data_IF_133558808084
#
_entry.id   IF_133558808084
#
_cell.length_a   1.000
_cell.length_b   1.000
_cell.length_c   1.000
_cell.angle_alpha   90.00
_cell.angle_beta   90.00
_cell.angle_gamma   90.00
#
_symmetry.space_group_name_H-M   'P 1'
#
loop_
_entity.id
_entity.type
_entity.pdbx_description
1 polymer ?
#
# COMPACT_ATOMS: atom_id res chain seq x y z
N UNK A 1 -1.14 -4.75 -21.21
CA UNK A 1 -2.02 -4.06 -22.19
C UNK A 1 -3.26 -3.58 -21.18
N UNK A 2 -3.83 -2.72 -21.45
CA UNK A 2 -4.67 -1.90 -20.28
C UNK A 2 -6.09 -3.06 -21.29
N UNK A 3 -6.63 -3.13 -19.62
CA UNK A 3 -8.11 -3.54 -19.91
C UNK A 3 -9.41 -3.31 -18.84
N UNK A 4 -10.01 -3.37 -18.87
CA UNK A 4 -11.34 -2.67 -18.06
C UNK A 4 -12.24 -3.98 -17.72
N UNK A 5 -11.84 -5.40 -18.28
CA UNK A 5 -12.30 -6.47 -17.93
C UNK A 5 -12.12 -7.27 -17.09
N UNK A 6 -12.90 -7.39 -15.35
CA UNK A 6 -11.83 -7.99 -14.21
C UNK A 6 -11.88 -9.39 -14.72
N UNK A 7 -12.50 -10.53 -15.64
CA UNK A 7 -12.41 -11.56 -16.25
C UNK A 7 -11.34 -12.23 -16.65
N UNK A 8 -11.21 -11.36 -17.67
CA UNK A 8 -9.83 -11.27 -18.70
C UNK A 8 -8.83 -10.92 -17.63
N UNK A 9 -8.55 -10.12 -16.68
CA UNK A 9 -7.16 -9.92 -15.45
C UNK A 9 -7.57 -11.06 -14.88
N UNK A 10 -8.92 -12.02 -14.23
CA UNK A 10 -8.75 -13.16 -13.63
C UNK A 10 -7.98 -14.50 -14.07
N UNK A 11 -8.20 -14.01 -15.45
CA UNK A 11 -7.91 -15.41 -16.31
C UNK A 11 -6.01 -14.87 -16.34
N UNK A 12 -5.97 -13.88 -17.07
CA UNK A 12 -4.49 -13.87 -16.87
C UNK A 12 -3.42 -14.05 -15.49
N UNK A 13 -4.39 -13.70 -14.40
CA UNK A 13 -3.70 -14.19 -12.76
C UNK A 13 -3.65 -15.84 -12.73
N UNK A 14 -4.53 -16.49 -13.20
CA UNK A 14 -4.70 -17.61 -13.22
C UNK A 14 -3.74 -18.26 -14.14
N UNK A 15 -2.91 -17.67 -15.09
CA UNK A 15 -2.41 -18.58 -16.25
C UNK A 15 -0.87 -17.76 -15.55
N UNK A 16 -0.86 -17.24 -14.75
CA UNK A 16 0.39 -16.88 -13.96
C UNK A 16 1.16 -15.02 -14.64
N UNK A 17 0.29 -14.74 -15.47
CA UNK A 17 0.59 -13.30 -15.78
C UNK A 17 0.77 -12.36 -14.81
N UNK A 18 1.05 -10.76 -14.58
CA UNK A 18 1.21 -10.31 -13.65
C UNK A 18 0.33 -9.06 -14.26
N UNK A 19 -0.56 -8.53 -12.72
CA UNK A 19 -1.97 -7.50 -13.48
C UNK A 19 -1.46 -6.39 -12.22
N UNK A 20 -1.34 -5.00 -13.38
CA UNK A 20 -2.09 -3.68 -12.27
C UNK A 20 -3.28 -3.81 -11.92
N UNK A 21 -3.44 -4.15 -10.65
CA UNK A 21 -4.80 -4.01 -10.14
C UNK A 21 -5.12 -2.60 -9.46
N UNK A 22 -6.11 -2.01 -9.22
CA UNK A 22 -6.32 -0.96 -8.86
C UNK A 22 -6.97 -1.10 -7.34
N UNK A 23 -6.61 -0.76 -5.86
CA UNK A 23 -7.39 -0.77 -4.58
C UNK A 23 -7.50 0.85 -4.13
N UNK A 24 -7.97 1.12 -3.32
CA UNK A 24 -8.84 2.18 -2.27
C UNK A 24 -7.51 2.71 -1.61
N UNK A 25 -6.44 1.91 -1.49
CA UNK A 25 -4.97 2.59 -1.13
C UNK A 25 -4.34 3.13 -2.18
N UNK A 26 -3.51 2.23 -2.79
CA UNK A 26 -2.49 2.40 -4.22
C UNK A 26 -2.56 1.02 -5.18
N UNK A 27 -2.45 1.31 -6.30
CA UNK A 27 -2.14 0.46 -7.58
C UNK A 27 -1.27 -0.79 -7.20
N UNK A 28 -1.42 -2.03 -7.49
CA UNK A 28 -0.73 -2.79 -6.60
C UNK A 28 -0.29 -3.91 -7.76
N UNK A 29 0.90 -4.59 -8.04
CA UNK A 29 1.32 -5.08 -8.81
C UNK A 29 0.67 -6.70 -8.25
N UNK A 30 -0.01 -7.33 -8.99
CA UNK A 30 -0.52 -8.41 -8.52
C UNK A 30 -0.42 -9.60 -9.63
N UNK A 31 0.73 -10.92 -8.72
CA UNK A 31 0.48 -11.70 -9.20
C UNK A 31 0.02 -13.26 -7.97
N UNK A 32 -0.67 -14.70 -8.54
CA UNK A 32 -1.21 -15.51 -7.78
C UNK A 32 -0.09 -15.60 -7.14
N UNK A 33 -0.84 -15.43 -5.41
CA UNK A 33 0.07 -15.91 -4.23
C UNK A 33 0.73 -17.01 -4.40
N UNK A 34 -0.32 -18.43 -4.15
CA UNK A 34 0.01 -19.57 -4.20
C UNK A 34 1.32 -19.98 -5.58
N UNK A 35 1.24 -19.50 -6.29
CA UNK A 35 2.36 -19.76 -7.88
C UNK A 35 3.84 -18.66 -7.79
N UNK A 36 4.73 -19.70 -7.26
CA UNK A 36 6.20 -19.21 -6.65
C UNK A 36 6.55 -17.99 -8.14
N UNK A 37 6.29 -18.89 -9.61
CA UNK A 37 7.03 -18.30 -10.56
C UNK A 37 6.49 -16.84 -10.30
N UNK A 38 5.13 -16.56 -10.23
CA UNK A 38 4.25 -15.31 -10.42
C UNK A 38 4.98 -14.73 -9.61
N UNK A 39 5.16 -14.89 -8.28
CA UNK A 39 5.48 -14.32 -7.09
C UNK A 39 7.61 -13.82 -7.47
N UNK A 40 8.47 -14.45 -7.71
CA UNK A 40 9.56 -14.64 -8.46
C UNK A 40 9.27 -13.08 -9.18
N UNK A 41 8.64 -13.54 -10.39
CA UNK A 41 8.29 -11.90 -11.35
C UNK A 41 7.94 -10.95 -10.61
N UNK A 42 7.38 -10.86 -9.87
CA UNK A 42 6.29 -9.58 -9.07
C UNK A 42 8.18 -8.78 -8.26
N UNK A 43 8.99 -9.52 -7.70
CA UNK A 43 10.18 -8.51 -6.95
C UNK A 43 10.91 -8.48 -8.40
N UNK A 44 11.24 -9.70 -9.62
CA UNK A 44 12.40 -8.80 -10.21
C UNK A 44 11.81 -8.02 -11.25
N UNK A 45 10.14 -7.38 -11.44
CA UNK A 45 9.58 -6.41 -12.02
C UNK A 45 10.00 -5.26 -11.00
N UNK A 46 10.32 -5.07 -9.58
CA UNK A 46 9.99 -4.37 -8.59
C UNK A 46 11.72 -4.29 -8.51
N UNK A 47 12.16 -5.05 -8.83
CA UNK A 47 13.84 -4.92 -8.22
C UNK A 47 13.37 -4.83 -6.90
N UNK A 48 12.89 -5.65 -6.19
CA UNK A 48 12.51 -5.95 -4.69
C UNK A 48 13.18 -7.50 -4.57
N UNK A 49 14.06 -6.81 -3.08
CA UNK A 49 14.43 -7.78 -2.16
C UNK A 49 13.21 -9.02 -2.05
N UNK A 50 13.61 -10.62 -2.39
CA UNK A 50 12.72 -11.66 -2.05
C UNK A 50 12.37 -12.12 -0.65
N UNK A 51 13.27 -11.07 -0.07
CA UNK A 51 13.18 -11.50 1.88
C UNK A 51 11.82 -10.46 2.16
N UNK A 52 11.68 -9.37 2.12
CA UNK A 52 11.12 -8.98 2.16
C UNK A 52 9.15 -9.14 1.97
N UNK A 53 8.71 -9.78 2.60
CA UNK A 53 7.22 -10.20 2.72
C UNK A 53 5.86 -9.47 1.88
N UNK A 54 5.32 -10.08 0.97
CA UNK A 54 3.98 -9.13 0.85
C UNK A 54 2.77 -9.63 0.76
N UNK A 55 1.61 -8.62 0.93
CA UNK A 55 0.80 -8.76 1.06
C UNK A 55 0.02 -9.50 0.26
N UNK A 56 -1.02 -10.77 1.23
CA UNK A 56 -2.08 -11.76 0.03
C UNK A 56 -3.37 -11.04 0.39
N UNK A 57 -3.82 -10.40 -0.72
CA UNK A 57 -5.13 -9.82 -0.94
C UNK A 57 -6.44 -11.01 -1.49
N UNK A 58 -7.51 -11.22 -0.75
CA UNK A 58 -8.51 -12.42 -1.14
C UNK A 58 -9.89 -11.32 -1.04
N UNK A 59 -10.69 -12.26 -1.56
CA UNK A 59 -11.64 -11.85 -2.22
C UNK A 59 -12.91 -11.88 -1.06
N UNK A 60 -12.95 -12.73 0.34
CA UNK A 60 -13.62 -13.67 0.94
C UNK A 60 -13.44 -13.04 2.59
N UNK A 61 -14.06 -12.10 3.47
CA UNK A 61 -13.23 -11.23 4.54
C UNK A 61 -13.30 -12.69 5.76
N UNK A 62 -14.34 -14.01 5.51
CA UNK A 62 -14.05 -15.36 6.00
C UNK A 62 -12.70 -15.84 6.61
N UNK A 63 -12.09 -15.86 7.79
CA UNK A 63 -10.80 -15.69 8.10
C UNK A 63 -11.06 -17.56 9.39
N UNK A 64 -11.97 -18.03 8.45
CA UNK A 64 -11.97 -19.77 8.82
C UNK A 64 -10.79 -20.21 8.18
N UNK A 65 -9.66 -20.76 9.49
CA UNK A 65 -8.74 -21.04 9.62
C UNK A 65 -8.78 -22.74 9.24
N UNK A 66 -9.93 -23.57 9.24
CA UNK A 66 -10.10 -25.06 9.52
C UNK A 66 -10.67 -25.20 7.73
N UNK A 67 -10.91 -24.15 6.87
CA UNK A 67 -11.17 -24.31 5.50
C UNK A 67 -10.28 -24.66 4.82
N UNK A 68 -10.22 -26.20 4.27
CA UNK A 68 -9.27 -26.16 3.18
C UNK A 68 -8.81 -24.91 2.13
N UNK A 69 -7.38 -24.94 1.86
CA UNK A 69 -7.30 -23.97 1.40
C UNK A 69 -6.94 -22.48 1.74
N UNK A 70 -7.64 -22.59 3.10
CA UNK A 70 -7.27 -21.04 4.19
C UNK A 70 -5.50 -20.64 3.62
N UNK A 71 -5.45 -19.24 4.37
CA UNK A 71 -3.66 -18.84 4.03
C UNK A 71 -3.41 -18.47 5.27
N UNK A 72 -4.05 -18.74 6.14
CA UNK A 72 -3.65 -18.33 7.56
C UNK A 72 -4.17 -19.98 8.65
N UNK A 73 -3.30 -19.99 9.60
CA UNK A 73 -3.53 -21.44 10.93
C UNK A 73 -4.37 -21.49 11.87
N UNK A 74 -4.42 -19.72 12.10
CA UNK A 74 -4.70 -19.36 13.41
C UNK A 74 -5.25 -18.07 13.23
N UNK A 75 -6.44 -17.62 13.84
CA UNK A 75 -7.15 -16.11 14.18
C UNK A 75 -7.63 -16.04 15.75
N UNK A 76 -6.85 -15.50 16.24
CA UNK A 76 -7.84 -14.80 17.32
C UNK A 76 -8.74 -14.00 17.18
N UNK A 77 -9.72 -13.83 18.38
CA UNK A 77 -11.15 -13.20 18.27
C UNK A 77 -11.30 -11.74 17.49
N UNK A 78 -10.05 -10.94 18.74
CA UNK A 78 -9.81 -9.55 18.40
C UNK A 78 -9.66 -9.42 16.61
N UNK A 79 -8.85 -10.24 15.91
CA UNK A 79 -8.31 -10.24 15.15
C UNK A 79 -9.58 -10.14 13.50
N UNK A 80 -10.68 -11.63 14.07
CA UNK A 80 -11.89 -11.59 13.14
C UNK A 80 -12.78 -10.16 13.68
N UNK A 81 -12.86 -9.83 14.83
CA UNK A 81 -13.51 -8.53 14.74
C UNK A 81 -12.70 -7.47 14.50
N UNK A 82 -11.78 -7.33 13.95
CA UNK A 82 -11.26 -5.85 13.13
C UNK A 82 -11.30 -6.57 11.75
N UNK A 83 -11.63 -7.96 11.11
CA UNK A 83 -11.84 -8.58 9.81
C UNK A 83 -13.38 -7.76 9.60
N UNK A 84 -14.22 -8.38 10.46
CA UNK A 84 -15.35 -7.92 10.26
C UNK A 84 -15.68 -6.54 10.33
N UNK A 85 -15.01 -5.98 11.19
CA UNK A 85 -15.58 -4.03 11.42
C UNK A 85 -14.74 -3.41 9.95
N UNK A 86 -13.53 -3.98 9.45
CA UNK A 86 -12.80 -2.54 8.50
C UNK A 86 -12.74 -3.56 7.40
N UNK A 87 -12.93 -4.98 6.75
CA UNK A 87 -12.53 -5.26 5.46
C UNK A 87 -14.72 -5.76 5.31
N UNK A 88 -14.35 -5.31 3.44
CA UNK A 88 -13.20 -4.71 2.91
C UNK A 88 -13.00 -3.05 3.25
N UNK A 89 -11.42 -3.40 3.00
CA UNK A 89 -11.10 -1.65 3.78
C UNK A 89 -9.30 -1.86 4.02
N UNK A 90 -8.29 -0.65 3.98
CA UNK A 90 -7.63 -0.53 4.39
C UNK A 90 -6.80 -1.52 5.68
N UNK A 91 -6.63 -2.39 5.41
CA UNK A 91 -6.78 -2.90 6.88
C UNK A 91 -6.29 -4.14 6.15
N UNK A 92 -4.78 -4.10 6.79
CA UNK A 92 -4.11 -5.60 6.51
C UNK A 92 -3.74 -6.28 8.28
N UNK A 93 -4.23 -7.88 8.36
CA UNK A 93 -3.72 -8.89 9.21
C UNK A 93 -2.38 -9.22 8.97
N UNK A 94 -1.97 -9.38 10.02
CA UNK A 94 -0.42 -10.07 9.97
C UNK A 94 -1.07 -11.63 10.90
N UNK A 95 -0.77 -12.81 10.43
CA UNK A 95 -1.70 -13.69 11.56
C UNK A 95 -0.33 -15.24 10.91
N UNK A 96 -0.39 -15.74 11.79
CA UNK A 96 0.15 -17.47 11.47
C UNK A 96 -0.49 -18.19 10.44
N UNK A 97 0.78 -18.03 9.75
CA UNK A 97 0.87 -18.70 7.90
C UNK A 97 0.14 -19.92 7.95
N UNK A 98 -0.46 -20.49 6.92
CA UNK A 98 -0.62 -21.98 6.87
C UNK A 98 0.43 -22.32 5.70
N UNK A 99 0.12 -23.73 5.27
CA UNK A 99 1.20 -24.34 4.40
C UNK A 99 0.99 -23.67 2.84
N UNK A 100 0.07 -23.11 2.79
CA UNK A 100 -0.37 -22.59 1.58
C UNK A 100 0.04 -21.06 1.40
N UNK A 101 0.73 -20.66 2.16
CA UNK A 101 1.34 -19.22 2.41
C UNK A 101 3.19 -19.72 2.00
N UNK A 102 3.56 -19.40 1.18
CA UNK A 102 4.98 -20.01 0.71
C UNK A 102 6.25 -19.26 1.33
N UNK A 103 7.23 -19.92 1.22
CA UNK A 103 8.19 -18.61 1.97
C UNK A 103 8.47 -17.70 0.94
N UNK A 104 8.15 -17.67 -0.64
CA UNK A 104 7.83 -16.67 -1.43
C UNK A 104 7.42 -15.28 -0.88
N UNK A 105 5.70 -15.29 -0.27
CA UNK A 105 4.86 -14.59 0.17
C UNK A 105 5.41 -14.04 1.21
N UNK A 106 5.69 -14.92 2.34
CA UNK A 106 5.84 -14.68 3.63
C UNK A 106 7.81 -14.33 3.70
N UNK A 107 8.31 -14.12 2.83
CA UNK A 107 9.92 -13.44 3.04
C UNK A 107 10.57 -15.01 3.84
N UNK A 108 10.33 -16.39 4.51
CA UNK A 108 9.98 -16.93 5.15
C UNK A 108 10.03 -16.93 6.46
N UNK A 109 9.17 -16.25 6.85
CA UNK A 109 8.31 -15.89 8.33
C UNK A 109 7.22 -16.58 8.53
N UNK A 110 7.34 -17.28 9.56
CA UNK A 110 5.71 -18.13 10.32
C UNK A 110 4.57 -17.58 9.93
N UNK A 111 4.53 -16.41 9.41
CA UNK A 111 3.48 -15.10 9.60
C UNK A 111 3.40 -15.00 8.17
N UNK A 112 1.64 -14.40 7.60
CA UNK A 112 1.65 -14.30 6.37
C UNK A 112 0.21 -12.89 6.28
N UNK A 113 0.49 -12.21 6.00
CA UNK A 113 -0.12 -10.77 5.99
C UNK A 113 -1.39 -10.77 4.47
N UNK A 114 -2.45 -10.84 5.27
CA UNK A 114 -3.73 -10.83 4.56
C UNK A 114 -4.88 -9.32 4.51
N UNK A 115 -5.54 -9.64 3.46
CA UNK A 115 -6.14 -7.88 3.50
C UNK A 115 -7.18 -8.24 1.95
N UNK A 116 -8.62 -7.38 2.60
CA UNK A 116 -9.88 -7.79 1.88
C UNK A 116 -9.78 -6.56 1.04
N UNK A 117 -9.25 -5.79 -0.04
CA UNK A 117 -9.22 -4.66 -0.96
C UNK A 117 -10.46 -4.18 -0.70
N UNK A 118 -11.18 -2.83 -0.48
CA UNK A 118 -12.71 -2.39 -0.80
C UNK A 118 -12.75 -1.67 -2.24
N UNK A 119 -12.02 -2.06 -3.09
CA UNK A 119 -11.90 -1.24 -4.62
C UNK A 119 -12.95 -2.39 -4.93
N UNK A 120 -13.92 -2.01 -6.02
CA UNK A 120 -14.97 -3.09 -6.81
C UNK A 120 -13.89 -3.53 -7.78
N UNK A 121 -13.34 -2.87 -8.68
CA UNK A 121 -12.55 -4.10 -9.63
C UNK A 121 -11.42 -5.04 -8.79
N UNK A 122 -11.03 -4.87 -7.81
CA UNK A 122 -10.08 -5.40 -7.48
C UNK A 122 -10.90 -7.04 -6.60
N UNK A 123 -12.03 -6.61 -6.16
CA UNK A 123 -13.17 -7.53 -5.82
C UNK A 123 -13.43 -8.25 -6.66
N UNK A 124 -13.78 -7.88 -7.77
CA UNK A 124 -14.33 -8.16 -8.93
C UNK A 124 -13.62 -9.50 -9.88
N UNK A 125 -12.06 -9.21 -9.49
CA UNK A 125 -10.45 -9.78 -10.26
C UNK A 125 -10.76 -11.06 -9.36
N UNK A 126 -10.85 -11.25 -8.00
CA UNK A 126 -10.67 -11.81 -6.93
C UNK A 126 -11.88 -12.92 -6.84
N UNK A 127 -13.19 -12.30 -6.65
CA UNK A 127 -13.91 -13.30 -6.94
C UNK A 127 -14.29 -13.85 -8.48
N UNK A 128 -13.65 -13.20 -10.25
CA UNK A 128 -13.91 -13.75 -11.02
C UNK A 128 -12.70 -15.28 -10.94
N UNK A 129 -11.51 -14.90 -10.06
CA UNK A 129 -10.65 -16.29 -9.99
C UNK A 129 -11.14 -17.36 -8.98
N UNK A 130 -12.08 -17.09 -8.08
CA UNK A 130 -12.75 -18.36 -7.55
C UNK A 130 -14.06 -18.83 -8.08
N UNK A 131 -14.37 -17.99 -9.13
CA UNK A 131 -15.52 -18.84 -10.10
C UNK A 131 -14.64 -19.12 -11.05
N UNK A 132 -13.38 -19.03 -11.83
CA UNK A 132 -12.92 -19.79 -12.99
C UNK A 132 -12.38 -21.14 -12.32
N UNK A 133 -11.58 -21.00 -11.20
CA UNK A 133 -11.00 -22.22 -10.60
C UNK A 133 -11.42 -22.20 -9.28
N UNK A 134 -13.06 -22.69 -9.08
CA UNK A 134 -13.20 -23.01 -7.23
C UNK A 134 -12.52 -24.70 -7.14
N UNK A 135 -11.80 -25.35 -7.51
CA UNK A 135 -10.64 -26.03 -7.09
C UNK A 135 -9.77 -25.88 -6.07
N UNK A 136 -9.52 -24.85 -6.79
CA UNK A 136 -8.09 -23.68 -6.05
C UNK A 136 -8.62 -22.53 -5.52
N UNK A 137 -10.04 -22.65 -4.68
CA UNK A 137 -10.27 -21.13 -4.13
C UNK A 137 -9.99 -21.42 -2.70
N UNK A 138 -9.77 -20.56 -1.47
CA UNK A 138 -10.33 -19.10 -2.15
C UNK A 138 -8.94 -19.10 -3.07
N UNK A 139 -9.29 -17.99 -3.75
CA UNK A 139 -7.85 -17.11 -4.18
C UNK A 139 -7.02 -16.09 -3.65
N UNK A 140 -5.75 -16.01 -4.07
CA UNK A 140 -5.28 -14.82 -3.54
C UNK A 140 -4.46 -13.85 -4.38
N UNK A 141 -4.45 -13.24 -4.64
CA UNK A 141 -3.06 -12.39 -5.07
C UNK A 141 -2.17 -11.82 -4.13
N UNK A 142 -0.56 -11.81 -4.54
CA UNK A 142 0.30 -11.03 -4.44
C UNK A 142 0.48 -9.71 -4.68
N UNK A 143 0.00 -8.38 -3.87
CA UNK A 143 0.06 -7.50 -4.43
C UNK A 143 0.82 -6.00 -3.53
N UNK A 144 1.94 -5.99 -3.51
CA UNK A 144 2.81 -5.12 -3.38
C UNK A 144 2.42 -4.10 -4.04
N UNK A 145 2.86 -3.00 -4.11
CA UNK A 145 2.25 -1.52 -4.45
C UNK A 145 2.78 -1.25 -5.86
N UNK A 146 2.06 -0.37 -7.14
CA UNK A 146 2.94 -1.34 -8.29
C UNK A 146 3.84 -0.04 -9.06
N UNK A 147 4.96 -0.09 -8.27
CA UNK A 147 6.24 1.18 -8.60
C UNK A 147 7.34 0.17 -8.24
N UNK A 148 8.58 0.88 -8.48
CA UNK A 148 10.18 0.31 -8.62
C UNK A 148 10.40 0.50 -7.51
N UNK A 149 11.19 -0.61 -6.20
CA UNK A 149 11.37 -0.58 -5.39
C UNK A 149 12.03 0.72 -4.50
N UNK A 150 11.33 1.75 -3.39
CA UNK A 150 11.77 2.47 -2.74
C UNK A 150 10.89 3.89 -3.59
N UNK A 151 10.26 3.96 -4.62
CA UNK A 151 9.75 4.70 -4.98
C UNK A 151 8.31 5.21 -4.43
N UNK A 152 7.85 6.47 -4.86
CA UNK A 152 6.32 6.90 -4.25
C UNK A 152 5.80 5.87 -4.67
N UNK A 153 5.01 5.02 -3.94
CA UNK A 153 3.75 4.55 -4.20
C UNK A 153 2.66 5.11 -5.33
N UNK A 154 1.98 4.79 -6.00
CA UNK A 154 1.22 4.54 -7.55
C UNK A 154 -0.27 5.07 -6.94
N UNK A 155 -0.78 6.14 -7.33
CA UNK A 155 -2.52 6.23 -6.68
C UNK A 155 -3.36 6.56 -7.79
N UNK A 156 -2.62 6.22 -8.97
CA UNK A 156 -3.40 6.58 -10.56
C UNK A 156 -2.72 5.29 -11.43
N UNK A 157 -3.05 5.00 -12.67
CA UNK A 157 -2.79 3.81 -13.37
C UNK A 157 -1.71 4.37 -14.24
N UNK A 158 -1.55 5.50 -14.33
CA UNK A 158 -0.09 6.70 -15.15
C UNK A 158 0.57 6.48 -14.05
N UNK A 159 0.65 6.65 -12.79
CA UNK A 159 2.29 6.55 -11.93
C UNK A 159 2.69 4.94 -11.87
N UNK A 160 1.64 4.11 -12.11
CA UNK A 160 2.39 2.55 -11.97
C UNK A 160 2.68 2.64 -13.61
N UNK A 161 2.50 2.61 -14.70
CA UNK A 161 2.69 2.62 -15.57
C UNK A 161 3.54 3.77 -16.41
N UNK A 162 4.33 4.76 -15.44
CA UNK A 162 5.43 5.19 -15.83
C UNK A 162 7.08 4.83 -14.89
N UNK A 163 6.51 4.22 -14.29
CA UNK A 163 7.33 3.04 -13.22
C UNK A 163 7.80 1.62 -13.99
N UNK A 164 6.41 0.88 -14.73
CA UNK A 164 6.37 -0.50 -14.56
C UNK A 164 6.20 -1.09 -16.23
N UNK A 165 5.66 -0.01 -16.99
CA UNK A 165 5.63 -0.02 -18.02
C UNK A 165 6.57 -1.11 -19.23
N UNK A 166 8.19 -0.79 -18.90
CA UNK A 166 8.93 -1.23 -19.78
C UNK A 166 10.08 -2.44 -19.18
N UNK A 167 8.81 -3.00 -17.75
CA UNK A 167 9.42 -4.22 -17.10
C UNK A 167 8.02 -5.26 -17.15
N UNK A 168 7.40 -5.18 -17.87
CA UNK A 168 6.17 -6.47 -17.93
C UNK A 168 6.53 -6.78 -19.09
N UNK A 169 6.00 -8.46 -19.12
CA UNK A 169 5.91 -8.96 -20.59
C UNK A 169 4.68 -8.68 -20.84
N UNK A 170 4.61 -9.61 -22.55
CA UNK A 170 3.63 -9.58 -22.94
C UNK A 170 2.63 -10.93 -22.25
N UNK A 171 1.81 -10.11 -22.23
CA UNK A 171 0.53 -11.23 -21.66
C UNK A 171 0.40 -10.53 -20.34
N UNK A 172 1.12 -9.48 -19.71
CA UNK A 172 0.56 -9.09 -18.70
C UNK A 172 -0.14 -7.92 -18.91
N UNK A 173 -1.65 -7.54 -17.87
CA UNK A 173 -2.57 -6.65 -17.91
C UNK A 173 -2.49 -5.24 -16.77
N UNK A 174 -3.24 -4.29 -17.18
CA UNK A 174 -3.68 -3.19 -15.93
C UNK A 174 -4.85 -3.05 -15.95
N UNK A 175 -5.25 -2.70 -14.81
CA UNK A 175 -6.75 -2.55 -14.87
C UNK A 175 -6.71 -0.51 -14.48
N UNK A 176 -7.71 -0.17 -15.25
CA UNK A 176 -8.00 1.40 -14.95
C UNK A 176 -9.04 1.64 -14.21
N UNK A 177 -8.96 1.77 -12.62
CA UNK A 177 -9.73 2.05 -11.63
C UNK A 177 -9.93 3.49 -10.93
N UNK A 178 -9.35 4.69 -12.14
CA UNK A 178 -9.65 5.83 -11.44
C UNK A 178 -8.32 6.08 -10.34
N UNK A 179 -8.65 6.82 -10.05
CA UNK A 179 -7.72 7.51 -8.72
C UNK A 179 -7.80 6.62 -7.40
N UNK A 180 -7.17 6.39 -6.79
CA UNK A 180 -7.65 5.94 -4.86
C UNK A 180 -7.98 6.67 -4.43
N UNK A 181 -8.90 5.87 -3.47
CA UNK A 181 -10.16 7.05 -2.40
C UNK A 181 -8.66 7.12 -0.64
N UNK A 182 -8.27 6.62 -1.33
CA UNK A 182 -7.40 6.61 0.13
C UNK A 182 -5.77 7.51 0.30
N UNK A 183 -5.19 6.80 -0.81
CA UNK A 183 -4.21 7.59 -1.47
C UNK A 183 -2.55 7.48 -0.71
N UNK A 184 -3.03 6.79 0.57
CA UNK A 184 -1.92 5.89 1.07
C UNK A 184 -1.97 4.58 1.80
N UNK A 185 -0.89 3.75 2.04
CA UNK A 185 -0.73 2.52 2.40
C UNK A 185 -1.64 1.91 3.41
N UNK A 186 -2.58 0.49 3.35
CA UNK A 186 -3.13 0.31 4.55
C UNK A 186 -2.42 0.12 5.94
N UNK A 187 -3.05 0.09 6.78
CA UNK A 187 -2.55 -0.20 8.17
C UNK A 187 -2.34 -1.73 8.28
N UNK A 188 -1.22 -1.56 8.91
CA UNK A 188 -0.76 -3.52 9.16
C UNK A 188 -0.96 -3.44 10.92
N UNK A 189 -1.22 -4.26 10.76
CA UNK A 189 -1.56 -4.58 12.79
C UNK A 189 -1.75 -6.31 12.50
N UNK A 190 -0.06 -6.29 13.69
CA UNK A 190 0.52 -7.70 14.07
C UNK A 190 -0.66 -8.70 15.07
N UNK A 191 -1.22 -9.59 14.60
CA UNK A 191 -2.43 -10.53 15.39
C UNK A 191 -1.73 -11.95 15.74
N UNK A 192 -0.88 -11.61 16.19
CA UNK A 192 0.36 -13.37 16.57
C UNK A 192 0.18 -13.14 17.81
N UNK A 193 -0.22 -11.94 18.60
CA UNK A 193 0.58 -12.02 20.02
C UNK A 193 -1.24 -11.95 20.91
N UNK A 194 -1.23 -11.46 21.86
CA UNK A 194 -2.25 -11.39 22.91
C UNK A 194 -3.17 -10.18 22.84
N UNK A 195 -2.74 -9.12 22.10
CA UNK A 195 -2.99 -8.04 21.67
C UNK A 195 -2.54 -7.47 20.60
N UNK A 196 -3.11 -6.72 19.74
CA UNK A 196 -3.21 -6.03 18.36
C UNK A 196 -1.63 -4.69 18.91
N UNK A 197 -1.15 -4.97 17.47
CA UNK A 197 0.02 -3.95 17.40
C UNK A 197 0.18 -3.09 16.02
N UNK A 198 0.40 -1.93 15.71
CA UNK A 198 0.17 -1.35 14.20
C UNK A 198 1.74 -1.74 13.81
N UNK A 199 2.20 -2.33 13.22
CA UNK A 199 3.38 -2.53 12.47
C UNK A 199 3.56 -1.59 11.66
N UNK A 200 2.40 -1.02 10.59
CA UNK A 200 2.76 0.17 9.59
C UNK A 200 1.35 1.25 10.16
N UNK A 201 1.47 2.13 10.02
CA UNK A 201 0.47 3.24 10.62
C UNK A 201 -0.03 3.63 8.89
N UNK A 202 -1.76 3.38 8.67
CA UNK A 202 -2.26 3.82 7.93
C UNK A 202 -3.92 4.74 7.65
N UNK A 203 -4.80 4.23 7.23
CA UNK A 203 -6.27 5.38 7.40
C UNK A 203 -6.72 4.68 8.66
N UNK A 204 -6.48 3.29 9.47
CA UNK A 204 -7.17 2.75 10.38
C UNK A 204 -6.03 3.53 12.03
N UNK A 205 -6.13 4.28 12.46
CA UNK A 205 -5.79 4.33 13.66
C UNK A 205 -5.72 3.32 15.21
N UNK A 206 -4.92 3.91 15.67
CA UNK A 206 -5.38 2.50 17.22
C UNK A 206 -6.44 2.96 17.66
N UNK A 207 -6.96 4.40 17.89
CA UNK A 207 -8.11 4.75 18.90
C UNK A 207 -9.24 3.84 17.31
N UNK A 208 -9.52 3.47 16.51
CA UNK A 208 -10.03 2.50 15.59
C UNK A 208 -10.13 1.30 16.19
N UNK A 209 -9.05 0.81 16.39
CA UNK A 209 -8.45 -0.46 16.64
C UNK A 209 -9.35 -0.82 17.77
N UNK A 210 -8.48 0.37 18.74
CA UNK A 210 -8.83 0.04 20.57
C UNK A 210 -10.98 0.00 20.53
N UNK A 211 -11.40 0.62 20.07
CA UNK A 211 -12.77 0.75 19.44
C UNK A 211 -13.38 -0.44 18.82
N UNK A 212 -12.97 -0.86 18.18
CA UNK A 212 -13.17 -2.27 17.65
C UNK A 212 -12.75 -3.26 19.23
N UNK A 213 -11.37 -3.41 19.46
CA UNK A 213 -11.34 -4.59 20.35
C UNK A 213 -11.21 -4.90 21.55
N UNK A 214 -11.48 -3.41 21.97
CA UNK A 214 -11.49 -3.40 23.55
C UNK A 214 -10.32 -3.57 23.96
N UNK A 215 -8.76 -3.62 23.39
CA UNK A 215 -8.06 -3.37 24.25
C UNK A 215 -6.86 -2.45 23.58
N UNK A 216 -6.19 -2.25 24.38
CA UNK A 216 -4.72 -1.17 24.14
C UNK A 216 -3.89 -1.62 22.88
N UNK A 217 -3.76 -1.22 22.37
CA UNK A 217 -2.83 -0.98 20.73
C UNK A 217 -1.45 -0.60 20.94
N UNK A 218 -0.40 -1.69 20.81
CA UNK A 218 0.78 -2.13 21.31
C UNK A 218 1.35 -1.26 20.08
N UNK A 219 2.93 -0.70 19.60
CA UNK A 219 3.90 -0.26 19.23
C UNK A 219 4.65 -1.27 18.32
N UNK A 220 5.30 -0.46 17.01
CA UNK A 220 6.02 -1.77 16.67
C UNK A 220 7.21 -2.09 17.61
N UNK A 221 7.67 -1.40 18.38
CA UNK A 221 9.03 -1.28 18.58
C UNK A 221 9.48 -2.28 18.96
N UNK A 222 8.77 -3.36 19.76
CA UNK A 222 8.67 -4.80 20.23
C UNK A 222 8.81 -5.87 19.01
N UNK A 223 8.23 -5.52 17.77
CA UNK A 223 8.29 -6.80 16.77
C UNK A 223 9.52 -7.22 15.99
N UNK A 224 9.70 -8.69 16.14
CA UNK A 224 10.25 -9.03 14.89
C UNK A 224 9.71 -9.31 13.69
N UNK A 225 8.55 -8.83 13.14
CA UNK A 225 8.18 -9.22 12.09
C UNK A 225 8.62 -8.23 11.22
N UNK A 226 8.35 -8.56 10.13
CA UNK A 226 8.84 -7.53 8.74
C UNK A 226 7.64 -7.47 8.22
N UNK A 227 7.57 -6.36 7.76
CA UNK A 227 6.27 -5.87 6.77
C UNK A 227 6.83 -5.15 5.62
N UNK A 228 5.43 -4.85 4.44
CA UNK A 228 6.00 -4.11 3.55
C UNK A 228 5.85 -2.39 4.06
N UNK A 229 6.96 -1.74 3.80
CA UNK A 229 7.49 -0.21 3.81
C UNK A 229 7.75 0.24 5.52
N UNK A 230 8.62 -0.90 6.42
CA UNK A 230 8.72 -0.46 7.36
C UNK A 230 10.89 0.05 7.47
N UNK A 231 10.82 -0.17 6.09
CA UNK A 231 12.47 0.31 6.12
C UNK A 231 12.10 1.85 6.50
N UNK A 232 13.68 2.43 7.17
CA UNK A 232 14.14 3.82 7.02
C UNK A 232 13.58 4.70 5.96
N UNK A 233 14.31 4.30 5.14
CA UNK A 233 13.33 4.93 3.45
C UNK A 233 13.09 4.18 2.56
N UNK A 234 11.37 4.47 2.54
CA UNK A 234 11.04 3.96 1.66
C UNK A 234 9.35 4.66 0.90
N UNK A 235 9.07 4.19 -0.17
CA UNK A 235 8.03 5.97 -0.65
C UNK A 235 8.84 6.94 -0.49
N UNK A 236 10.36 7.13 -0.71
CA UNK A 236 10.97 8.40 -1.01
C UNK A 236 10.62 9.47 -2.32
N UNK A 237 10.27 10.24 -3.01
CA UNK A 237 10.88 11.36 -3.75
C UNK A 237 12.11 11.25 -3.81
N UNK A 238 12.98 11.86 -4.91
CA UNK A 238 13.70 12.42 -5.39
C UNK A 238 14.39 13.49 -4.58
N UNK A 239 13.10 13.96 -4.73
CA UNK A 239 13.32 15.03 -3.61
C UNK A 239 13.81 15.08 -1.97
N UNK A 240 14.74 16.31 -1.06
CA UNK A 240 14.37 16.05 -0.22
C UNK A 240 13.44 16.66 0.66
N UNK A 241 13.30 15.62 1.69
CA UNK A 241 11.94 16.04 2.64
C UNK A 241 12.28 16.78 4.12
N UNK A 242 11.71 17.98 4.18
CA UNK A 242 11.54 18.44 5.75
C UNK A 242 10.29 18.16 6.12
N UNK A 243 9.98 17.97 7.36
CA UNK A 243 8.32 18.00 8.22
C UNK A 243 8.31 19.50 9.16
N UNK A 244 8.26 20.83 9.06
CA UNK A 244 7.79 21.59 9.33
C UNK A 244 7.20 21.16 10.89
N UNK A 245 7.26 21.81 11.97
CA UNK A 245 6.33 21.44 13.16
C UNK A 245 5.15 22.07 13.01
N UNK A 246 4.77 23.05 12.35
CA UNK A 246 3.48 24.00 12.42
C UNK A 246 3.24 24.80 11.21
N UNK A 247 2.68 25.40 10.59
CA UNK A 247 2.61 26.83 9.98
C UNK A 247 3.42 27.49 10.14
N UNK A 248 3.57 28.26 11.50
CA UNK A 248 4.00 29.17 11.54
C UNK A 248 5.87 28.68 11.36
N UNK A 249 6.21 27.94 11.53
CA UNK A 249 7.49 27.41 11.37
C UNK A 249 8.20 27.16 9.46
N UNK A 250 7.15 27.25 9.49
CA UNK A 250 7.16 27.11 7.24
C UNK A 250 8.43 28.00 6.57
N UNK A 251 8.47 29.25 6.87
CA UNK A 251 8.82 30.15 6.46
C UNK A 251 10.35 29.95 6.70
N UNK A 252 10.81 29.65 7.63
CA UNK A 252 11.73 29.48 8.23
C UNK A 252 12.42 28.14 7.63
N UNK A 253 11.59 26.95 8.05
CA UNK A 253 12.01 26.20 6.88
C UNK A 253 12.88 26.24 5.21
N UNK A 254 11.69 27.04 4.28
CA UNK A 254 11.59 27.56 3.16
C UNK A 254 13.23 28.71 3.00
N UNK A 255 13.31 29.51 4.13
CA UNK A 255 14.44 30.14 4.10
C UNK A 255 15.87 29.68 4.46
N UNK A 256 15.96 28.60 4.94
CA UNK A 256 17.13 27.69 5.41
C UNK A 256 17.47 27.33 4.05
N UNK A 257 16.37 26.28 3.24
CA UNK A 257 16.53 25.20 2.27
C UNK A 257 17.49 26.49 0.80
N UNK A 258 16.88 28.17 0.86
CA UNK A 258 17.10 28.91 -0.03
C UNK A 258 18.84 28.98 0.70
N UNK A 259 18.86 29.42 1.53
CA UNK A 259 19.90 29.93 2.20
C UNK A 259 21.23 28.75 2.00
N UNK A 260 20.60 27.29 2.11
CA UNK A 260 21.66 25.97 1.81
C UNK A 260 21.72 25.92 -0.13
N UNK A 261 21.61 27.03 -0.58
CA UNK A 261 21.18 26.70 -2.03
C UNK A 261 20.33 26.18 -2.88
N UNK A 262 19.25 25.98 -2.45
CA UNK A 262 18.01 25.30 -3.49
C UNK A 262 17.18 26.89 -3.93
N UNK A 263 17.42 26.73 -4.92
CA UNK A 263 16.57 27.75 -5.91
C UNK A 263 14.73 27.78 -5.08
N UNK A 264 14.60 28.84 -5.11
CA UNK A 264 12.63 29.11 -4.52
C UNK A 264 11.77 28.48 -4.91
N UNK A 265 11.66 28.48 -7.12
CA UNK A 265 11.01 28.03 -7.60
C UNK A 265 11.14 26.09 -7.47
N UNK A 266 12.41 25.76 -7.00
CA UNK A 266 12.95 24.08 -6.72
C UNK A 266 12.04 23.83 -5.43
N UNK A 267 11.62 24.73 -4.63
CA UNK A 267 11.25 24.02 -3.24
C UNK A 267 9.35 23.96 -3.62
N UNK A 268 9.27 22.46 -2.92
CA UNK A 268 7.76 22.35 -2.41
C UNK A 268 6.65 22.62 -1.73
N UNK A 269 5.88 22.53 -1.51
CA UNK A 269 5.00 23.21 -0.49
C UNK A 269 3.98 22.02 -0.20
N UNK A 270 3.68 21.57 0.67
CA UNK A 270 2.58 20.43 1.00
C UNK A 270 2.00 21.08 2.57
N UNK A 271 0.58 21.52 2.35
CA UNK A 271 0.19 22.47 3.39
C UNK A 271 -1.46 22.13 3.54
N UNK A 272 -2.10 22.51 4.60
CA UNK A 272 -3.16 22.51 4.37
C UNK A 272 -3.77 23.92 3.54
N UNK A 273 -4.85 23.75 3.04
CA UNK A 273 -5.46 25.26 2.00
C UNK A 273 -5.16 26.64 2.93
N UNK A 274 -5.69 27.00 4.41
CA UNK A 274 -5.52 28.17 4.75
C UNK A 274 -4.15 28.04 5.64
N UNK A 275 -2.86 27.43 5.20
CA UNK A 275 -1.30 27.57 5.41
C UNK A 275 -0.83 28.14 4.12
N UNK A 276 -0.45 29.84 4.20
CA UNK A 276 -0.56 30.80 2.48
C UNK A 276 1.25 29.97 2.61
N UNK A 277 1.54 29.94 0.93
CA UNK A 277 2.64 29.85 0.45
C UNK A 277 3.80 30.56 0.49
N UNK A 278 4.83 30.59 1.09
CA UNK A 278 6.27 31.68 0.42
C UNK A 278 6.53 31.74 -0.74
N UNK A 279 6.55 33.01 -0.86
CA UNK A 279 7.04 33.48 -2.14
C UNK A 279 8.46 32.85 -2.82
N UNK A 280 7.61 32.69 -4.33
CA UNK A 280 8.83 31.89 -5.28
C UNK A 280 8.91 30.38 -5.04
N UNK A 281 8.12 29.82 -3.74
CA UNK A 281 7.82 28.64 -3.79
C UNK A 281 6.33 27.88 -4.70
N UNK A 282 6.97 26.56 -4.54
CA UNK A 282 5.91 26.17 -5.47
C UNK A 282 4.60 25.13 -4.57
N UNK A 283 3.45 25.45 -5.00
CA UNK A 283 2.52 24.79 -4.19
C UNK A 283 1.80 23.28 -4.72
N UNK A 284 2.32 22.64 -3.81
CA UNK A 284 2.07 20.78 -4.62
C UNK A 284 0.79 20.15 -4.00
N UNK A 285 0.57 21.10 -3.01
CA UNK A 285 -1.09 20.26 -2.54
C UNK A 285 -1.44 21.18 -1.04
N UNK A 286 -2.62 21.60 -1.27
CA UNK A 286 -3.48 22.13 -0.08
C UNK A 286 -4.69 21.07 -0.04
N UNK A 287 -4.89 20.65 0.71
CA UNK A 287 -6.23 19.83 1.32
C UNK A 287 -6.93 20.87 2.24
N UNK A 288 -8.38 20.25 1.81
CA UNK A 288 -9.27 20.97 3.18
C UNK A 288 -8.98 20.15 4.68
N UNK A 289 -9.13 18.53 4.34
CA UNK A 289 -9.23 17.78 5.36
C UNK A 289 -7.86 16.82 5.47
N UNK A 290 -8.06 15.90 6.29
CA UNK A 290 -6.45 15.35 6.87
C UNK A 290 -6.92 14.44 5.61
N UNK A 291 -8.04 13.73 5.31
CA UNK A 291 -8.38 12.69 4.43
C UNK A 291 -8.06 13.01 3.02
N UNK A 292 -8.35 14.06 2.63
CA UNK A 292 -8.08 15.11 1.26
C UNK A 292 -6.43 15.00 1.22
N UNK A 293 -5.90 15.03 2.66
CA UNK A 293 -4.37 15.22 2.31
C UNK A 293 -3.28 14.01 2.23
N UNK A 294 -4.16 13.19 3.14
CA UNK A 294 -3.81 11.57 2.61
C UNK A 294 -3.76 11.18 1.12
N UNK A 295 -4.81 11.76 0.65
CA UNK A 295 -5.37 11.39 -0.62
C UNK A 295 -4.15 11.68 -1.80
N UNK A 296 -4.32 13.03 -2.22
CA UNK A 296 -3.31 13.65 -2.60
C UNK A 296 -1.67 13.80 -2.21
N UNK A 297 -1.66 12.72 -1.23
CA UNK A 297 0.14 12.62 -0.80
C UNK A 297 1.26 12.68 -1.90
N UNK A 298 0.56 11.30 -2.00
CA UNK A 298 1.72 10.65 -3.18
C UNK A 298 1.35 11.19 -4.35
N UNK A 299 0.95 11.45 -4.83
CA UNK A 299 0.10 12.55 -6.30
C UNK A 299 1.37 13.21 -6.21
N UNK A 300 1.36 14.32 -5.00
CA UNK A 300 2.13 15.75 -4.83
C UNK A 300 3.64 14.99 -4.97
N UNK A 301 3.91 14.24 -4.17
CA UNK A 301 5.60 13.71 -4.25
C UNK A 301 5.94 13.46 -5.40
N UNK A 302 4.69 12.69 -6.14
CA UNK A 302 5.09 12.10 -7.72
C UNK A 302 5.41 13.17 -8.54
N UNK A 303 4.54 14.41 -8.69
CA UNK A 303 4.76 15.43 -9.26
C UNK A 303 5.55 16.42 -9.14
N UNK A 304 6.65 16.70 -7.58
CA UNK A 304 7.46 17.50 -7.57
C UNK A 304 8.79 16.80 -8.31
N UNK A 305 8.65 15.39 -8.25
CA UNK A 305 9.39 14.68 -8.96
C UNK A 305 9.42 14.80 -10.77
N UNK A 306 8.20 14.91 -11.20
CA UNK A 306 8.23 15.47 -12.70
C UNK A 306 8.31 16.80 -12.57
N UNK A 307 8.62 17.63 -11.92
CA UNK A 307 8.53 19.25 -12.30
C UNK A 307 10.20 19.52 -11.67
N UNK A 308 11.03 18.84 -11.10
CA UNK A 308 12.32 18.80 -10.84
C UNK A 308 12.25 19.52 -9.38
N UNK A 309 11.37 19.08 -8.48
CA UNK A 309 11.38 19.96 -7.71
C UNK A 309 12.45 19.36 -6.59
N UNK A 310 13.72 19.93 -6.07
CA UNK A 310 14.67 19.84 -4.88
C UNK A 310 14.46 19.23 -3.47
N UNK A 311 13.46 20.16 -2.94
CA UNK A 311 13.13 20.57 -1.50
C UNK A 311 11.72 20.40 -1.55
N UNK A 312 11.23 19.73 -0.51
CA UNK A 312 9.70 19.72 0.06
C UNK A 312 9.79 19.98 1.27
N UNK A 313 8.75 21.33 1.51
CA UNK A 313 8.56 21.50 2.81
C UNK A 313 7.26 21.06 2.88
N UNK A 314 7.05 19.96 4.25
CA UNK A 314 5.43 19.26 4.62
C UNK A 314 5.23 20.11 5.51
N UNK A 315 3.92 20.24 6.13
CA UNK A 315 3.35 20.76 7.42
C UNK A 315 2.07 19.46 7.52
N UNK A 316 1.93 19.01 9.12
CA UNK A 316 1.32 17.79 8.72
C UNK A 316 -0.09 18.72 9.16
N UNK A 317 -1.01 17.59 8.62
CA UNK A 317 -2.15 17.87 9.22
C UNK A 317 -2.62 17.86 10.46
N UNK A 318 -3.38 18.99 11.41
CA UNK A 318 -3.94 18.67 12.56
C UNK A 318 -5.27 18.15 13.15
#
# INVERSE_FOLDING_TARGET
>A
MITADSRAAATALLEGALVIIPTETVYGLAGRADHPDAIGRIYAVKGRPSSHPVIVHVADPDLDASRPGAWVSDVPDYARALAQACWPGPLTLVLPRSDRASDAVTGGQDTVAIRVPAHPDALAVLRAMDELDPAGAPHGVAAPSANVFGHVSPTALDHARADLADRLAPGDLALDGGPCEVGVESTIVDCTGAQPRILRPGRIGAADIERVTGMAVLDASSSGIRVPGAMPSHYAPAASIALAPDPAALEAYVDAAIVGGTQADAIGIIAMEGVPTPEGATRLLAPASADDYARGLYDALRRADATGIAFIVAVAPV
#
